data_IF_144558143639
#
_entry.id   IF_144558143639
#
_cell.length_a   1.000
_cell.length_b   1.000
_cell.length_c   1.000
_cell.angle_alpha   90.00
_cell.angle_beta   90.00
_cell.angle_gamma   90.00
#
_symmetry.space_group_name_H-M   'P 1'
#
loop_
_entity.id
_entity.type
_entity.pdbx_description
1 polymer ?
#
# COMPACT_ATOMS: atom_id res chain seq x y z
N UNK A 1 16.51 -0.73 -21.55
CA UNK A 1 15.20 -0.14 -21.96
C UNK A 1 14.95 0.61 -22.97
N UNK A 2 15.40 0.96 -23.94
CA UNK A 2 14.90 1.65 -25.08
C UNK A 2 15.07 0.77 -26.20
N UNK A 3 16.01 -0.26 -26.15
CA UNK A 3 15.94 -1.58 -27.03
C UNK A 3 14.28 -2.10 -26.72
N UNK A 4 14.25 -1.99 -25.33
CA UNK A 4 13.04 -2.87 -25.40
C UNK A 4 11.80 -2.49 -26.01
N UNK A 5 11.60 -1.11 -25.98
CA UNK A 5 10.45 -0.47 -26.12
C UNK A 5 10.10 -0.74 -27.64
N UNK A 6 11.58 -0.19 -28.50
CA UNK A 6 11.49 -0.89 -29.67
C UNK A 6 11.11 -2.37 -30.46
N UNK A 7 11.55 -3.02 -29.59
CA UNK A 7 10.80 -4.57 -29.20
C UNK A 7 9.41 -4.38 -29.42
N UNK A 8 8.78 -4.23 -28.42
CA UNK A 8 7.63 -4.06 -28.02
C UNK A 8 7.33 -3.19 -28.76
N UNK A 9 7.33 -2.50 -29.87
CA UNK A 9 6.49 -1.65 -30.58
C UNK A 9 6.70 -2.15 -31.83
N UNK A 10 7.41 -3.06 -32.30
CA UNK A 10 7.95 -4.00 -33.35
C UNK A 10 6.80 -5.11 -33.27
N UNK A 11 6.51 -5.72 -32.14
CA UNK A 11 5.12 -6.57 -31.50
C UNK A 11 4.24 -6.38 -31.42
N UNK A 12 3.65 -5.38 -31.55
CA UNK A 12 2.01 -4.80 -31.22
C UNK A 12 2.12 -3.31 -31.47
N UNK A 13 0.78 -3.29 -32.17
CA UNK A 13 0.51 -2.55 -33.15
C UNK A 13 -0.12 -1.19 -32.17
N UNK A 14 -0.52 -2.07 -30.97
CA UNK A 14 -0.87 -0.73 -30.22
C UNK A 14 0.07 -0.05 -29.39
N UNK A 15 1.19 -0.37 -29.25
CA UNK A 15 1.88 0.35 -28.48
C UNK A 15 2.94 0.98 -28.99
N UNK A 16 3.35 2.05 -29.17
CA UNK A 16 4.20 3.60 -29.75
C UNK A 16 5.43 3.54 -28.40
N UNK A 17 6.25 3.54 -28.98
CA UNK A 17 7.18 3.96 -28.31
C UNK A 17 8.03 5.44 -27.76
N UNK A 18 7.01 6.86 -28.44
CA UNK A 18 6.86 7.31 -27.94
C UNK A 18 5.89 7.99 -26.77
N UNK A 19 5.01 6.84 -26.02
CA UNK A 19 4.43 6.76 -24.94
C UNK A 19 5.49 6.55 -23.85
N UNK A 20 6.52 6.31 -24.15
CA UNK A 20 7.36 6.76 -22.67
C UNK A 20 8.62 7.89 -23.07
N UNK A 21 8.64 8.47 -21.90
CA UNK A 21 9.47 9.17 -22.07
C UNK A 21 10.86 8.55 -20.81
N UNK A 22 12.14 8.50 -21.14
CA UNK A 22 12.92 7.80 -20.15
C UNK A 22 14.03 9.19 -19.63
N UNK A 23 14.09 9.11 -18.43
CA UNK A 23 14.42 10.32 -17.88
C UNK A 23 15.54 9.50 -16.57
N UNK A 24 17.27 9.92 -16.42
CA UNK A 24 17.66 9.62 -15.40
C UNK A 24 17.77 10.47 -14.27
N UNK A 25 17.51 9.99 -13.00
CA UNK A 25 17.32 10.57 -12.19
C UNK A 25 17.72 9.88 -10.44
N UNK A 26 17.20 10.27 -9.40
CA UNK A 26 17.33 10.01 -8.09
C UNK A 26 16.14 9.57 -7.84
N UNK A 27 16.22 8.08 -7.01
CA UNK A 27 14.12 7.95 -6.85
C UNK A 27 13.98 8.85 -5.43
N UNK A 28 14.98 9.80 -4.65
CA UNK A 28 15.36 10.88 -3.91
C UNK A 28 15.04 12.16 -4.45
N UNK A 29 15.22 12.55 -5.54
CA UNK A 29 15.05 13.65 -6.20
C UNK A 29 14.69 13.60 -7.85
N UNK A 30 12.90 13.12 -8.18
CA UNK A 30 12.62 13.37 -9.24
C UNK A 30 12.68 14.26 -10.09
N UNK A 31 13.16 13.40 -11.54
CA UNK A 31 13.44 15.02 -12.29
C UNK A 31 11.85 15.24 -12.85
N UNK A 32 11.00 15.20 -12.29
CA UNK A 32 9.42 15.57 -12.21
C UNK A 32 9.10 16.73 -11.62
N UNK A 33 7.94 17.69 -12.15
CA UNK A 33 7.67 18.58 -11.21
C UNK A 33 6.53 18.16 -10.55
N UNK A 34 6.16 19.25 -9.25
CA UNK A 34 5.41 18.94 -8.66
C UNK A 34 3.85 18.55 -8.97
N UNK A 35 3.31 17.78 -7.99
CA UNK A 35 2.00 17.68 -8.80
C UNK A 35 1.37 17.62 -10.30
N UNK A 36 2.06 17.02 -10.86
CA UNK A 36 2.20 16.37 -12.76
C UNK A 36 1.77 15.07 -12.72
N UNK A 37 2.04 14.78 -11.99
CA UNK A 37 1.40 12.74 -11.93
C UNK A 37 0.45 12.43 -11.49
N UNK A 38 -0.60 11.45 -12.37
CA UNK A 38 -1.66 10.65 -11.50
C UNK A 38 -1.48 9.61 -11.19
N UNK A 39 -0.45 8.85 -11.66
CA UNK A 39 -0.32 7.16 -11.12
C UNK A 39 1.06 7.47 -10.76
N UNK A 40 1.64 7.01 -9.64
CA UNK A 40 3.06 6.77 -9.47
C UNK A 40 3.47 5.18 -8.92
N UNK A 41 4.22 4.14 -9.61
CA UNK A 41 3.98 2.99 -9.18
C UNK A 41 5.56 2.74 -9.55
N UNK A 42 5.60 1.59 -8.53
CA UNK A 42 7.24 0.94 -7.98
C UNK A 42 6.68 -0.29 -7.47
N UNK A 43 8.29 -1.24 -8.01
CA UNK A 43 7.88 -2.62 -7.10
C UNK A 43 9.46 -3.20 -7.21
N UNK A 44 9.23 -3.39 -5.66
CA UNK A 44 10.47 -3.84 -5.06
C UNK A 44 11.58 -2.77 -4.71
N UNK A 45 11.41 -1.72 -4.80
CA UNK A 45 12.24 -0.40 -4.31
C UNK A 45 12.30 0.23 -3.21
N UNK A 46 11.44 0.22 -2.47
CA UNK A 46 11.13 0.65 -0.64
C UNK A 46 12.37 0.10 0.01
N UNK A 47 12.22 -1.56 -0.53
CA UNK A 47 12.92 -2.19 0.70
C UNK A 47 14.98 -2.10 0.32
N UNK A 48 15.28 -1.57 -0.45
CA UNK A 48 16.93 -0.90 -0.71
C UNK A 48 16.56 0.09 -0.04
N UNK A 49 15.74 1.25 0.09
CA UNK A 49 16.51 2.05 1.18
C UNK A 49 16.72 1.81 2.32
N UNK A 50 17.64 2.57 2.82
CA UNK A 50 17.95 2.78 4.69
C UNK A 50 16.31 3.69 4.72
N UNK A 51 16.15 3.59 6.47
CA UNK A 51 15.32 4.55 6.86
C UNK A 51 14.88 5.81 6.34
N UNK A 52 16.26 6.87 6.34
CA UNK A 52 16.36 7.81 5.66
C UNK A 52 15.76 8.18 4.36
N UNK A 53 16.81 7.42 3.73
CA UNK A 53 16.38 7.46 2.29
C UNK A 53 14.97 6.54 1.90
N UNK A 54 14.14 5.83 2.58
CA UNK A 54 12.96 5.34 2.11
C UNK A 54 12.15 6.64 2.37
N UNK A 55 12.23 7.27 3.63
CA UNK A 55 11.37 8.53 3.70
C UNK A 55 11.22 9.32 2.36
N UNK A 56 12.48 9.67 2.47
CA UNK A 56 12.73 10.98 1.21
C UNK A 56 12.39 10.71 -0.09
N UNK A 57 12.18 9.13 -0.71
CA UNK A 57 11.77 8.64 -1.58
C UNK A 57 10.77 8.21 -1.67
N UNK A 58 9.71 8.20 -0.67
CA UNK A 58 8.56 8.20 0.06
C UNK A 58 7.64 9.56 -0.44
N UNK A 59 8.38 10.45 0.17
CA UNK A 59 7.71 12.15 -0.03
C UNK A 59 8.24 12.71 -1.33
N UNK A 60 9.30 12.03 -2.26
CA UNK A 60 9.70 12.45 -3.33
C UNK A 60 8.09 12.15 -3.87
N UNK A 61 7.66 10.76 -4.21
CA UNK A 61 6.40 10.05 -4.46
C UNK A 61 5.29 10.44 -4.37
N UNK A 62 5.09 11.15 -3.13
CA UNK A 62 4.29 12.40 -2.61
C UNK A 62 3.84 13.58 -3.60
N UNK A 63 5.44 14.05 -3.59
CA UNK A 63 5.65 15.55 -4.25
C UNK A 63 4.78 15.39 -5.89
N UNK A 64 5.60 14.42 -6.62
CA UNK A 64 5.46 14.62 -7.88
C UNK A 64 3.27 14.11 -7.96
N UNK A 65 2.84 13.86 -7.35
CA UNK A 65 1.47 12.99 -7.32
C UNK A 65 0.45 14.44 -7.46
N UNK A 66 -0.38 14.57 -8.31
CA UNK A 66 -1.16 15.58 -8.65
C UNK A 66 -2.34 14.92 -6.88
N UNK A 67 -3.23 16.41 -6.80
CA UNK A 67 -4.25 15.65 -5.68
C UNK A 67 -5.20 15.02 -6.18
N UNK A 68 -5.28 13.83 -4.88
CA UNK A 68 -5.85 12.23 -5.58
C UNK A 68 -5.35 11.79 -6.36
N UNK A 69 -4.17 11.83 -6.84
CA UNK A 69 -3.41 10.89 -7.55
C UNK A 69 -3.00 9.87 -6.66
N UNK A 70 -2.02 8.83 -6.99
CA UNK A 70 -1.92 7.40 -6.53
C UNK A 70 -0.76 6.91 -6.39
N UNK A 71 -0.29 6.14 -5.15
CA UNK A 71 1.13 5.71 -5.65
C UNK A 71 0.74 4.13 -5.41
N UNK A 72 0.77 3.28 -6.17
CA UNK A 72 0.62 2.19 -6.25
C UNK A 72 1.92 1.10 -6.13
N UNK A 73 2.27 0.45 -5.02
CA UNK A 73 3.52 -0.58 -4.23
C UNK A 73 3.69 -2.00 -4.55
N UNK A 74 4.57 -2.55 -4.46
CA UNK A 74 4.12 -4.13 -4.38
C UNK A 74 5.58 -3.92 -4.02
N UNK A 75 5.88 -4.70 -2.64
CA UNK A 75 7.59 -4.69 -2.00
C UNK A 75 6.76 -6.10 -0.49
N UNK A 76 8.22 -6.44 -0.40
CA UNK A 76 7.91 -7.52 0.37
C UNK A 76 7.76 -7.05 1.77
N UNK A 77 7.13 -7.76 2.63
CA UNK A 77 6.66 -7.48 3.72
C UNK A 77 7.22 -8.16 4.86
N UNK A 78 7.70 -7.99 6.28
CA UNK A 78 7.83 -9.34 7.44
C UNK A 78 7.27 -8.47 8.73
N UNK A 79 6.72 -9.38 9.37
CA UNK A 79 6.25 -8.94 10.94
C UNK A 79 6.91 -9.43 11.45
N UNK A 80 8.17 -10.34 11.43
CA UNK A 80 8.83 -11.02 12.47
C UNK A 80 9.89 -9.99 12.14
N UNK A 81 10.64 -9.99 13.50
CA UNK A 81 12.06 -8.82 14.04
C UNK A 81 13.23 -10.06 12.90
N UNK A 82 14.06 -9.21 12.22
CA UNK A 82 14.97 -10.02 11.65
C UNK A 82 16.57 -9.21 12.53
N UNK A 83 16.93 -10.18 12.70
CA UNK A 83 18.57 -9.84 13.80
C UNK A 83 19.38 -8.47 12.47
N UNK A 84 20.48 -8.42 13.74
CA UNK A 84 20.87 -7.30 12.95
C UNK A 84 22.08 -7.59 11.59
N UNK A 85 22.40 -9.19 11.71
CA UNK A 85 22.87 -9.88 10.34
C UNK A 85 22.35 -10.08 9.56
N UNK A 86 21.08 -10.12 9.09
CA UNK A 86 19.80 -10.01 7.95
C UNK A 86 19.63 -8.80 7.89
N UNK A 87 19.44 -8.05 8.86
CA UNK A 87 19.46 -6.14 8.60
C UNK A 87 20.34 -5.40 7.65
N UNK A 88 21.74 -6.21 7.84
CA UNK A 88 22.52 -5.39 7.40
C UNK A 88 23.53 -6.17 5.96
N UNK A 89 23.00 -7.65 5.61
CA UNK A 89 23.61 -8.08 4.55
C UNK A 89 22.84 -7.17 3.36
N UNK A 90 24.06 -6.59 2.75
CA UNK A 90 23.55 -6.12 1.38
C UNK A 90 23.13 -6.93 0.52
N UNK A 91 23.43 -8.20 0.29
CA UNK A 91 23.23 -8.96 -0.83
C UNK A 91 21.30 -9.20 -0.66
N UNK A 92 20.78 -9.58 0.74
CA UNK A 92 19.10 -9.57 0.59
C UNK A 92 19.33 -8.23 0.87
N UNK A 93 19.47 -6.82 0.42
CA UNK A 93 18.83 -5.61 0.72
C UNK A 93 18.86 -5.57 -1.03
N UNK A 94 19.75 -5.88 -1.46
CA UNK A 94 19.61 -5.89 -3.18
C UNK A 94 18.41 -6.66 -3.74
N UNK A 95 18.19 -8.08 -2.71
CA UNK A 95 17.20 -9.04 -3.39
C UNK A 95 15.87 -8.29 -2.58
N UNK A 96 15.72 -6.99 -1.70
CA UNK A 96 14.44 -6.22 -1.22
C UNK A 96 14.10 -7.12 0.27
N UNK A 97 15.23 -8.26 0.66
CA UNK A 97 14.42 -8.95 2.04
C UNK A 97 14.86 -8.29 3.49
N UNK A 98 15.86 -8.00 3.52
CA UNK A 98 16.76 -7.47 4.72
C UNK A 98 16.07 -6.07 4.94
N UNK A 99 15.98 -5.05 3.93
CA UNK A 99 14.73 -3.89 4.05
C UNK A 99 13.42 -4.09 4.76
N UNK A 100 13.13 -5.14 4.18
CA UNK A 100 11.66 -5.37 4.78
C UNK A 100 10.70 -5.01 5.61
N UNK A 101 9.68 -4.12 5.94
CA UNK A 101 8.75 -3.36 6.58
C UNK A 101 7.76 -4.16 6.98
N UNK A 102 7.34 -4.22 8.55
CA UNK A 102 5.98 -4.94 9.01
C UNK A 102 4.87 -4.00 7.72
N UNK A 103 3.88 -4.64 7.90
CA UNK A 103 2.47 -3.46 7.19
C UNK A 103 2.17 -2.33 7.52
N UNK A 104 2.13 -2.67 9.44
CA UNK A 104 2.18 -1.81 9.95
C UNK A 104 2.96 -0.22 10.07
N UNK A 105 3.99 -0.45 9.76
CA UNK A 105 5.18 0.39 9.52
C UNK A 105 5.15 0.86 7.90
N UNK A 106 4.85 0.37 6.97
CA UNK A 106 4.93 0.49 5.86
C UNK A 106 3.56 1.75 5.90
N UNK A 107 2.39 1.38 6.40
CA UNK A 107 1.10 2.36 6.23
C UNK A 107 1.66 3.37 7.29
N UNK A 108 2.23 3.29 8.45
CA UNK A 108 2.80 4.78 9.16
C UNK A 108 4.23 5.60 8.02
N UNK A 109 4.90 4.82 7.52
CA UNK A 109 5.96 5.92 6.63
C UNK A 109 4.98 6.38 5.22
N UNK A 110 4.15 5.93 4.85
CA UNK A 110 2.96 6.41 3.73
C UNK A 110 2.27 7.68 4.29
N UNK A 111 1.77 7.17 5.38
CA UNK A 111 0.58 8.45 6.09
C UNK A 111 1.78 9.35 6.92
N UNK A 112 2.68 9.05 7.33
CA UNK A 112 3.83 10.16 7.74
C UNK A 112 4.60 11.42 6.55
N UNK A 113 4.35 10.63 5.41
CA UNK A 113 4.72 11.37 4.01
C UNK A 113 3.32 12.06 3.46
N UNK A 114 2.47 12.12 4.10
CA UNK A 114 1.01 12.81 3.70
C UNK A 114 -0.05 11.84 2.96
N UNK A 115 0.09 11.00 2.33
CA UNK A 115 -0.94 10.07 2.10
C UNK A 115 -2.28 9.88 2.84
N UNK A 116 -3.65 10.58 2.69
CA UNK A 116 -4.49 10.50 3.34
C UNK A 116 -5.24 9.19 3.24
N UNK A 117 -5.18 8.24 2.24
CA UNK A 117 -6.18 6.92 2.11
C UNK A 117 -5.00 5.92 1.22
N UNK A 118 -4.68 4.73 2.54
CA UNK A 118 -4.51 3.52 1.89
C UNK A 118 -5.08 2.70 1.91
N UNK A 119 -4.86 1.72 0.71
CA UNK A 119 -5.72 0.46 0.50
C UNK A 119 -4.51 -0.73 0.20
N UNK A 120 -4.53 -1.54 1.45
CA UNK A 120 -4.31 -2.80 0.89
C UNK A 120 -5.00 -3.73 0.19
N UNK A 121 -4.24 -4.25 -1.28
CA UNK A 121 -4.59 -4.82 -1.79
C UNK A 121 -4.49 -5.83 -1.97
N UNK A 122 -3.63 -6.53 -1.71
CA UNK A 122 -3.47 -7.79 -1.68
C UNK A 122 -2.10 -7.73 -0.66
N UNK A 123 -2.03 -9.18 0.14
CA UNK A 123 -1.16 -9.53 0.70
C UNK A 123 -1.08 -11.41 0.70
N UNK A 124 0.22 -11.90 -0.09
CA UNK A 124 0.39 -12.93 -0.19
C UNK A 124 1.57 -14.07 0.28
N UNK A 125 2.08 -14.99 0.36
CA UNK A 125 3.55 -15.49 0.57
C UNK A 125 4.61 -15.41 -0.14
N UNK A 126 5.72 -14.80 0.14
CA UNK A 126 7.00 -14.73 -0.99
C UNK A 126 7.93 -15.60 -0.75
N UNK A 127 7.89 -15.47 0.44
CA UNK A 127 9.68 -16.13 0.72
C UNK A 127 9.93 -16.78 2.44
N UNK A 128 10.62 -17.38 2.42
CA UNK A 128 11.08 -18.48 3.89
C UNK A 128 12.31 -17.68 4.02
N UNK A 129 13.31 -17.31 5.01
CA UNK A 129 14.31 -17.35 5.18
C UNK A 129 14.56 -18.77 6.41
N UNK A 130 15.42 -19.61 5.63
CA UNK A 130 15.54 -20.72 7.21
C UNK A 130 17.13 -20.70 7.35
N UNK A 131 16.62 -21.34 8.84
CA UNK A 131 18.15 -21.19 9.44
C UNK A 131 19.25 -21.89 8.60
N UNK A 132 19.07 -22.82 7.74
CA UNK A 132 20.08 -23.83 7.30
C UNK A 132 21.07 -22.92 6.04
N UNK A 133 20.15 -21.74 5.59
CA UNK A 133 20.77 -20.94 4.27
C UNK A 133 21.27 -19.77 4.41
N UNK A 134 20.07 -19.32 5.80
CA UNK A 134 20.36 -17.59 6.25
C UNK A 134 20.67 -17.23 8.06
N UNK A 135 21.76 -16.64 8.17
CA UNK A 135 22.11 -16.43 10.00
C UNK A 135 20.99 -15.92 10.46
N UNK A 136 19.90 -17.00 10.62
CA UNK A 136 18.85 -17.28 11.97
C UNK A 136 18.67 -18.04 12.15
N UNK A 137 18.00 -17.94 13.95
CA UNK A 137 17.71 -19.07 14.04
C UNK A 137 16.22 -19.61 14.48
N UNK A 138 15.41 -18.86 14.01
CA UNK A 138 14.10 -19.29 13.13
C UNK A 138 13.47 -19.34 11.86
N UNK A 139 12.62 -19.61 11.21
CA UNK A 139 12.26 -19.68 10.51
C UNK A 139 11.46 -18.09 9.61
N UNK A 140 11.94 -17.12 9.16
CA UNK A 140 11.24 -15.95 8.93
C UNK A 140 10.27 -16.03 7.61
N UNK A 141 9.36 -15.62 7.99
CA UNK A 141 8.23 -15.80 6.64
C UNK A 141 8.39 -13.84 5.71
N UNK A 142 8.52 -13.99 4.53
CA UNK A 142 8.87 -12.90 3.95
C UNK A 142 7.01 -13.14 3.53
N UNK A 143 6.39 -12.17 3.25
CA UNK A 143 5.26 -11.71 2.45
C UNK A 143 5.49 -10.71 1.29
N UNK A 144 4.16 -10.44 0.42
CA UNK A 144 4.19 -9.89 -0.74
C UNK A 144 2.85 -8.79 -0.22
N UNK A 145 3.17 -7.56 -0.38
CA UNK A 145 1.90 -6.83 -0.31
C UNK A 145 2.17 -5.87 -1.38
N UNK A 146 1.00 -5.68 -2.12
CA UNK A 146 0.43 -4.67 -2.77
C UNK A 146 -0.77 -3.56 -2.18
N UNK A 147 -0.28 -2.24 -2.17
CA UNK A 147 -0.34 -0.78 -1.84
C UNK A 147 -0.73 -0.41 -2.74
N UNK A 148 -2.25 0.69 -2.24
CA UNK A 148 -2.41 1.60 -3.27
C UNK A 148 -2.65 3.02 -2.08
N UNK A 149 -1.15 4.34 -2.19
CA UNK A 149 -1.76 5.23 -1.24
C UNK A 149 -2.02 6.43 -2.01
N UNK A 150 -3.07 7.06 -1.64
CA UNK A 150 -3.78 8.04 -2.31
C UNK A 150 -3.73 8.95 -1.44
N UNK A 151 -2.87 10.64 -2.81
CA UNK A 151 -2.61 11.69 -2.10
C UNK A 151 -3.79 12.50 -2.00
N UNK A 152 -4.90 12.15 -0.80
CA UNK A 152 -5.67 12.55 -0.38
C UNK A 152 -5.65 13.80 0.88
N UNK A 153 -6.36 14.45 0.94
CA UNK A 153 -5.78 15.68 2.52
C UNK A 153 -6.45 15.01 3.58
N UNK A 154 -4.93 14.74 4.58
CA UNK A 154 -5.19 13.89 5.55
C UNK A 154 -6.51 14.21 5.92
N UNK A 155 -7.55 13.68 6.79
CA UNK A 155 -8.78 13.92 7.75
C UNK A 155 -8.50 14.67 8.85
N UNK A 156 -8.97 14.96 10.02
CA UNK A 156 -8.51 15.48 11.22
C UNK A 156 -8.77 14.30 11.83
N UNK A 157 -9.06 13.51 11.78
CA UNK A 157 -9.55 12.16 12.84
C UNK A 157 -8.07 10.80 12.38
N UNK A 158 -7.85 11.34 11.29
CA UNK A 158 -6.23 10.78 10.60
C UNK A 158 -6.83 9.74 9.44
N UNK A 159 -5.69 8.95 9.00
CA UNK A 159 -5.63 8.68 7.66
C UNK A 159 -7.14 7.49 7.96
N UNK A 160 -7.52 7.64 5.49
CA UNK A 160 -8.39 6.06 6.31
C UNK A 160 -7.70 4.69 5.51
N UNK A 161 -7.50 3.74 6.29
CA UNK A 161 -6.84 2.70 5.62
C UNK A 161 -7.88 1.70 5.74
N UNK A 162 -7.74 0.84 4.81
CA UNK A 162 -8.52 0.07 4.26
C UNK A 162 -8.03 -1.39 4.10
N UNK A 163 -8.06 -2.04 5.37
CA UNK A 163 -7.50 -3.61 5.40
C UNK A 163 -8.60 -4.67 4.66
N UNK A 164 -9.72 -3.81 4.19
CA UNK A 164 -10.32 -5.25 3.20
C UNK A 164 -11.32 -5.82 4.46
N UNK A 165 -11.66 -5.05 5.49
CA UNK A 165 -12.94 -5.35 6.19
C UNK A 165 -14.25 -4.68 5.89
N UNK A 166 -15.31 -5.56 5.86
CA UNK A 166 -16.57 -4.57 5.34
C UNK A 166 -17.67 -4.78 6.62
N UNK A 167 -18.66 -3.79 6.25
CA UNK A 167 -19.39 -4.00 7.64
C UNK A 167 -20.77 -4.81 6.79
N UNK A 168 -21.89 -5.44 7.37
CA UNK A 168 -23.39 -5.19 6.85
C UNK A 168 -24.08 -5.09 8.12
N UNK A 169 -25.23 -4.53 7.45
CA UNK A 169 -26.52 -4.18 8.60
C UNK A 169 -27.19 -5.07 8.19
N UNK A 170 -27.82 -5.49 9.30
CA UNK A 170 -28.96 -6.97 8.88
C UNK A 170 -30.23 -6.66 9.93
N UNK A 171 -30.03 -5.37 10.35
CA UNK A 171 -31.70 -4.76 11.28
C UNK A 171 -32.83 -4.79 10.41
N UNK A 172 -33.80 -4.51 11.50
CA UNK A 172 -35.19 -4.24 10.14
C UNK A 172 -35.44 -3.37 9.90
N UNK A 173 -34.74 -2.18 9.46
CA UNK A 173 -34.73 -1.04 8.34
C UNK A 173 -34.34 -1.33 7.21
N UNK A 174 -34.39 -1.06 6.08
CA UNK A 174 -34.04 -0.90 4.64
C UNK A 174 -32.41 -0.50 4.67
N UNK A 175 -32.02 0.34 5.54
CA UNK A 175 -30.75 0.94 6.07
C UNK A 175 -30.60 1.45 7.13
N UNK A 176 -29.40 1.55 7.53
CA UNK A 176 -28.59 2.27 8.94
C UNK A 176 -27.79 3.62 8.58
N UNK A 177 -27.98 4.84 8.83
CA UNK A 177 -27.12 6.01 8.64
C UNK A 177 -26.41 6.21 10.08
N UNK A 178 -24.85 6.24 10.44
CA UNK A 178 -23.93 6.37 11.27
C UNK A 178 -24.18 8.06 11.94
N UNK A 179 -24.67 8.92 11.12
CA UNK A 179 -24.67 9.99 10.69
C UNK A 179 -23.43 11.08 10.94
N UNK A 180 -22.34 9.87 10.34
CA UNK A 180 -21.01 10.54 9.96
C UNK A 180 -20.71 10.00 8.51
N UNK A 181 -21.90 10.22 7.69
CA UNK A 181 -21.71 10.08 5.84
C UNK A 181 -21.45 8.50 5.94
N UNK A 182 -21.60 7.52 6.23
CA UNK A 182 -22.03 6.12 6.02
C UNK A 182 -22.99 5.73 6.06
N UNK A 183 -23.98 5.00 5.44
CA UNK A 183 -25.21 4.48 4.88
C UNK A 183 -25.08 3.09 4.84
N UNK A 184 -25.48 1.83 5.46
CA UNK A 184 -24.99 0.52 5.52
C UNK A 184 -26.54 0.32 4.85
N UNK A 185 -26.37 0.05 3.73
CA UNK A 185 -27.80 -0.57 3.20
C UNK A 185 -28.15 -2.06 3.95
N UNK A 186 -29.23 -2.72 4.22
CA UNK A 186 -29.31 -4.37 4.23
C UNK A 186 -29.06 -5.20 3.73
N UNK A 187 -28.04 -5.95 4.62
CA UNK A 187 -27.86 -7.36 3.95
C UNK A 187 -26.92 -7.02 2.48
N UNK A 188 -26.40 -5.51 2.83
CA UNK A 188 -25.02 -5.21 1.48
C UNK A 188 -23.92 -5.53 2.34
N UNK A 189 -22.74 -5.71 1.83
CA UNK A 189 -21.32 -5.04 2.70
C UNK A 189 -20.83 -4.28 2.05
N UNK A 190 -20.58 -3.21 2.93
CA UNK A 190 -19.75 -1.95 2.57
C UNK A 190 -18.39 -2.25 3.06
N UNK A 191 -17.60 -1.68 2.58
CA UNK A 191 -16.01 -1.93 2.37
C UNK A 191 -15.90 -0.82 3.33
N UNK A 192 -15.25 -0.92 4.68
CA UNK A 192 -15.03 0.45 5.64
C UNK A 192 -13.46 0.32 5.93
N UNK A 193 -12.86 1.55 6.11
CA UNK A 193 -11.91 1.54 7.06
C UNK A 193 -11.83 0.90 8.21
N UNK A 194 -10.55 0.85 8.65
CA UNK A 194 -9.85 0.81 9.70
C UNK A 194 -10.83 1.62 11.14
N UNK A 195 -10.62 3.36 10.75
CA UNK A 195 -11.31 4.32 11.91
C UNK A 195 -12.79 3.58 11.53
N UNK A 196 -13.66 3.88 10.92
CA UNK A 196 -14.64 3.55 10.59
C UNK A 196 -15.69 1.91 11.01
N UNK A 197 -14.55 0.99 11.01
CA UNK A 197 -14.55 0.02 11.73
C UNK A 197 -15.38 0.44 13.04
N UNK A 198 -13.86 1.16 13.47
CA UNK A 198 -13.43 1.12 15.02
C UNK A 198 -15.01 1.95 15.44
N UNK A 199 -15.64 2.94 14.94
CA UNK A 199 -16.53 4.08 15.18
C UNK A 199 -17.45 3.20 15.23
N UNK A 200 -18.13 2.07 14.38
CA UNK A 200 -19.51 1.59 13.76
C UNK A 200 -19.55 0.87 15.45
N UNK A 201 -18.24 -0.05 15.69
CA UNK A 201 -18.04 -1.00 16.75
C UNK A 201 -18.31 0.07 18.00
N UNK A 202 -17.85 1.09 18.20
CA UNK A 202 -18.45 1.41 19.39
C UNK A 202 -20.10 1.75 19.69
N UNK A 203 -20.82 1.78 18.68
CA UNK A 203 -22.10 2.13 18.63
C UNK A 203 -22.42 0.99 19.53
N UNK A 204 -22.07 -0.30 19.76
CA UNK A 204 -22.36 -1.31 20.54
C UNK A 204 -23.67 -1.73 20.08
N UNK A 205 -23.87 -1.90 18.46
CA UNK A 205 -25.24 -2.24 17.71
C UNK A 205 -24.98 -3.99 17.35
N UNK A 206 -25.97 -4.65 17.76
CA UNK A 206 -25.73 -6.22 17.74
C UNK A 206 -26.44 -6.57 16.15
N UNK A 207 -26.97 -5.73 15.26
CA UNK A 207 -27.45 -5.66 14.35
C UNK A 207 -26.31 -4.96 13.06
N UNK A 208 -25.30 -4.75 13.19
CA UNK A 208 -23.98 -4.48 12.29
C UNK A 208 -22.70 -6.23 12.83
N UNK A 209 -23.17 -6.59 11.44
CA UNK A 209 -21.68 -7.27 11.68
C UNK A 209 -20.32 -7.27 10.96
N UNK A 210 -19.35 -7.20 10.95
CA UNK A 210 -17.91 -6.71 10.94
C UNK A 210 -17.46 -7.81 10.71
N UNK A 211 -16.76 -7.70 8.99
CA UNK A 211 -15.62 -8.91 8.91
C UNK A 211 -14.33 -8.81 9.16
N UNK A 212 -13.52 -9.83 9.13
CA UNK A 212 -11.98 -9.54 9.44
C UNK A 212 -11.64 -9.01 8.45
N UNK A 213 -10.10 -7.97 9.27
CA UNK A 213 -9.19 -7.77 7.73
C UNK A 213 -9.12 -9.29 7.14
N UNK A 214 -9.04 -8.68 5.50
CA UNK A 214 -8.78 -9.53 4.27
C UNK A 214 -7.56 -9.34 4.03
N UNK A 215 -7.04 -8.27 3.83
CA UNK A 215 -6.16 -7.76 3.16
C UNK A 215 -6.32 -7.80 1.36
N UNK A 216 -7.48 -7.55 0.83
CA UNK A 216 -8.01 -7.79 0.05
C UNK A 216 -8.48 -6.55 -0.57
N UNK A 217 -8.57 -5.21 -0.73
CA UNK A 217 -9.47 -4.43 -0.90
C UNK A 217 -9.45 -3.48 -2.83
N UNK A 218 -10.78 -3.84 -3.04
CA UNK A 218 -10.80 -3.67 -4.54
C UNK A 218 -11.16 -2.51 -4.68
N UNK A 219 -11.44 -1.58 -4.13
CA UNK A 219 -12.47 -0.58 -4.31
C UNK A 219 -13.68 0.08 -4.08
N UNK A 220 -14.45 0.82 -3.78
CA UNK A 220 -15.64 0.87 -4.16
C UNK A 220 -16.25 1.00 -2.25
N UNK A 221 -15.56 1.34 -1.40
CA UNK A 221 -15.33 1.80 -0.04
C UNK A 221 -16.41 2.78 0.41
N UNK A 222 -16.34 3.24 1.81
CA UNK A 222 -17.11 4.14 2.37
C UNK A 222 -16.65 5.32 2.18
N UNK A 223 -15.31 5.66 1.81
CA UNK A 223 -14.54 6.95 2.10
C UNK A 223 -15.12 8.01 0.46
#
# INVERSE_FOLDING_TARGET
SRKNFKIAEEQNDWFKSDFVDLRKGDAMDLPVEDNSIDVAAQNCLFNIFKSGDLKKAIEEMHRVLKPHGRLVMSDPTCEQEMNDELRNDERLRALCLSGSLSIADYVKALTDAGFGTIEIRARKPYRILDPKNYPTDELIYIESIEVAAIKDPMPADGPCIFTGKAAIYYGDEDYFDDGAGHTLLKNQPLAICDKTAGALQALGRDDIYFSESTFHYDGGGCC
#
